data_IF_128814698775
#
_entry.id   IF_128814698775
#
_cell.length_a   1.000
_cell.length_b   1.000
_cell.length_c   1.000
_cell.angle_alpha   90.00
_cell.angle_beta   90.00
_cell.angle_gamma   90.00
#
_symmetry.space_group_name_H-M   'P 1'
#
loop_
_entity.id
_entity.type
_entity.pdbx_description
1 polymer ?
#
# COMPACT_ATOMS: atom_id res chain seq x y z
N UNK A 1 22.00 3.92 -7.81
CA UNK A 1 21.91 2.95 -8.16
C UNK A 1 20.28 2.25 -8.45
N UNK A 2 20.20 1.51 -9.33
CA UNK A 2 18.98 0.59 -9.32
C UNK A 2 18.76 0.36 -8.08
N UNK A 3 17.33 0.25 -7.50
CA UNK A 3 16.14 -0.40 -6.57
C UNK A 3 15.69 -2.01 -6.98
N UNK A 4 15.80 -2.77 -6.08
CA UNK A 4 15.70 -4.17 -6.69
C UNK A 4 14.51 -4.49 -5.33
N UNK A 5 13.18 -5.60 -5.81
CA UNK A 5 13.11 -5.93 -4.74
C UNK A 5 13.56 -7.29 -3.82
N UNK A 6 12.77 -7.27 -2.80
CA UNK A 6 13.33 -8.33 -1.73
C UNK A 6 12.49 -9.00 -1.27
N UNK A 7 12.17 -10.31 -0.69
CA UNK A 7 11.02 -11.12 -0.40
C UNK A 7 11.71 -11.63 0.69
N UNK A 8 10.50 -11.46 1.73
CA UNK A 8 10.71 -12.39 2.57
C UNK A 8 10.00 -14.32 2.30
N UNK A 9 10.90 -15.18 2.81
CA UNK A 9 10.76 -16.45 2.95
C UNK A 9 8.88 -17.08 3.07
N UNK A 10 8.22 -15.81 4.18
CA UNK A 10 7.18 -16.36 4.60
C UNK A 10 6.10 -15.86 3.81
N UNK A 11 6.53 -14.64 3.12
CA UNK A 11 5.52 -14.10 2.03
C UNK A 11 5.07 -14.84 1.09
N UNK A 12 6.14 -15.56 0.00
CA UNK A 12 6.23 -16.24 -0.64
C UNK A 12 5.19 -17.34 -0.99
N UNK A 13 5.00 -17.93 0.30
CA UNK A 13 3.75 -19.21 0.41
C UNK A 13 2.36 -18.36 0.79
N UNK A 14 2.65 -17.14 1.18
CA UNK A 14 1.21 -16.62 1.11
C UNK A 14 0.51 -15.97 0.01
N UNK A 15 1.01 -15.14 -0.91
CA UNK A 15 0.96 -14.20 -2.03
C UNK A 15 0.89 -14.90 -3.63
N UNK A 16 0.37 -16.42 -3.59
CA UNK A 16 0.05 -16.29 -4.90
C UNK A 16 -1.16 -15.77 -5.12
N UNK A 17 -1.54 -15.79 -6.70
CA UNK A 17 -2.94 -15.63 -6.93
C UNK A 17 -4.59 -15.86 -6.27
N UNK A 18 -4.36 -16.24 -5.51
CA UNK A 18 -5.85 -16.28 -3.89
C UNK A 18 -5.11 -15.11 -3.21
N UNK A 19 -4.84 -14.48 -3.13
CA UNK A 19 -4.39 -13.42 -2.40
C UNK A 19 -5.47 -12.06 -2.59
N UNK A 20 -5.91 -12.03 -3.27
CA UNK A 20 -6.99 -10.93 -3.77
C UNK A 20 -8.44 -11.56 -4.33
N UNK A 21 -9.24 -11.19 -3.19
CA UNK A 21 -10.50 -11.79 -3.40
C UNK A 21 -11.58 -11.44 -4.51
N UNK A 22 -11.50 -9.76 -4.32
CA UNK A 22 -12.20 -8.96 -5.65
C UNK A 22 -11.26 -7.61 -5.48
N UNK A 23 -11.95 -6.96 -7.35
CA UNK A 23 -11.17 -5.75 -7.32
C UNK A 23 -11.42 -4.33 -6.22
N UNK A 24 -12.73 -4.58 -6.05
CA UNK A 24 -13.15 -3.50 -4.60
C UNK A 24 -12.06 -3.81 -3.87
N UNK A 25 -11.95 -5.10 -2.96
CA UNK A 25 -10.91 -5.19 -1.87
C UNK A 25 -9.85 -4.56 -2.07
N UNK A 26 -9.29 -4.82 -3.39
CA UNK A 26 -8.20 -4.29 -3.78
C UNK A 26 -7.52 -2.84 -3.66
N UNK A 27 -8.88 -2.04 -4.15
CA UNK A 27 -8.50 -0.93 -3.71
C UNK A 27 -8.94 -0.09 -2.15
N UNK A 28 -9.97 -0.88 -1.42
CA UNK A 28 -10.27 -0.80 -0.09
C UNK A 28 -8.56 -1.39 0.77
N UNK A 29 -7.42 -2.09 0.00
CA UNK A 29 -7.05 -2.23 1.15
C UNK A 29 -6.03 -0.86 0.73
N UNK A 30 -5.48 -0.50 -0.11
CA UNK A 30 -5.13 0.54 -0.19
C UNK A 30 -5.74 1.91 0.17
N UNK A 31 -6.45 2.27 0.79
CA UNK A 31 -7.09 3.38 1.32
C UNK A 31 -7.26 2.62 2.63
N UNK A 32 -7.10 1.86 3.10
CA UNK A 32 -6.72 1.35 4.56
C UNK A 32 -4.78 1.53 4.95
N UNK A 33 -4.31 1.21 3.88
CA UNK A 33 -3.12 1.90 4.04
C UNK A 33 -2.64 3.22 3.99
N UNK A 34 -3.35 3.87 3.55
CA UNK A 34 -3.90 5.65 3.92
C UNK A 34 -4.23 6.02 5.14
N UNK A 35 -5.31 4.78 5.43
CA UNK A 35 -5.63 5.45 7.05
C UNK A 35 -4.58 4.93 8.14
N UNK A 36 -3.97 3.49 8.18
CA UNK A 36 -2.72 3.65 8.81
C UNK A 36 -1.53 4.46 8.58
N UNK A 37 -1.54 4.92 7.47
CA UNK A 37 -0.63 6.71 7.35
C UNK A 37 -1.26 7.98 7.95
N UNK A 38 -2.05 7.96 8.98
CA UNK A 38 -2.91 8.92 9.57
C UNK A 38 -3.91 9.65 8.71
N UNK A 39 -3.64 9.60 7.20
CA UNK A 39 -3.78 10.33 6.45
C UNK A 39 -5.35 11.40 6.93
N UNK A 40 -6.11 12.24 6.58
CA UNK A 40 -7.01 12.94 6.66
C UNK A 40 -7.88 13.01 5.42
N UNK A 41 -7.35 12.73 4.41
CA UNK A 41 -7.96 13.15 3.10
C UNK A 41 -7.34 11.84 2.27
N UNK A 42 -8.52 10.69 1.35
CA UNK A 42 -7.56 10.40 0.37
C UNK A 42 -8.75 10.16 -0.77
N UNK A 43 -7.88 10.81 -1.57
CA UNK A 43 -8.35 11.04 -3.04
C UNK A 43 -8.65 9.60 -4.26
N UNK A 44 -9.24 9.27 -4.50
CA UNK A 44 -9.62 7.99 -5.61
C UNK A 44 -9.84 8.51 -6.56
N UNK A 45 -8.74 8.07 -7.82
CA UNK A 45 -9.42 8.85 -9.13
C UNK A 45 -9.20 7.35 -10.04
N UNK A 46 -10.53 7.63 -10.83
CA UNK A 46 -10.43 6.64 -11.96
C UNK A 46 -10.78 7.11 -13.23
N UNK A 47 -9.57 6.59 -14.21
CA UNK A 47 -9.44 7.21 -15.46
C UNK A 47 -10.02 6.01 -16.74
N UNK A 48 -11.35 5.82 -16.99
CA UNK A 48 -11.85 5.13 -18.18
C UNK A 48 -11.37 5.47 -19.48
N UNK A 49 -10.97 6.55 -19.83
CA UNK A 49 -10.34 7.24 -21.51
C UNK A 49 -9.44 6.50 -21.73
N UNK A 50 -10.08 5.84 -22.60
CA UNK A 50 -8.24 5.49 -23.61
C UNK A 50 -7.39 6.94 -23.95
N UNK A 51 -7.45 7.93 -24.36
CA UNK A 51 -7.46 9.45 -24.29
C UNK A 51 -6.77 10.03 -23.43
N UNK A 52 -7.01 9.46 -22.47
CA UNK A 52 -6.62 9.86 -20.88
C UNK A 52 -5.37 10.19 -20.70
N UNK A 53 -4.35 11.22 -20.38
CA UNK A 53 -2.65 10.54 -20.50
C UNK A 53 -2.45 10.16 -19.52
N UNK A 54 -1.64 8.80 -20.10
CA UNK A 54 -1.33 7.85 -19.30
C UNK A 54 -2.40 6.28 -19.45
N UNK A 55 -3.12 6.36 -20.12
CA UNK A 55 -4.32 5.67 -20.68
C UNK A 55 -5.38 5.57 -19.46
N UNK A 56 -5.47 4.03 -19.51
CA UNK A 56 -6.73 3.62 -17.85
C UNK A 56 -6.00 3.21 -16.95
N UNK A 57 -6.29 4.02 -16.10
CA UNK A 57 -5.70 3.70 -14.48
C UNK A 57 -6.52 4.00 -13.02
N UNK A 58 -5.95 3.78 -11.86
CA UNK A 58 -6.79 4.30 -10.90
C UNK A 58 -5.71 4.61 -10.23
N UNK A 59 -5.35 5.93 -9.77
CA UNK A 59 -4.70 6.49 -8.75
C UNK A 59 -5.47 6.81 -7.34
N UNK A 60 -4.69 6.04 -6.35
CA UNK A 60 -4.76 6.22 -4.82
C UNK A 60 -3.83 7.14 -4.23
N UNK A 61 -4.36 8.29 -3.65
CA UNK A 61 -3.38 9.31 -2.98
C UNK A 61 -3.71 9.69 -1.83
N UNK A 62 -2.74 9.98 -0.68
CA UNK A 62 -3.29 10.51 0.52
C UNK A 62 -2.19 11.42 1.17
N UNK A 63 -2.73 12.16 2.04
CA UNK A 63 -1.94 13.75 2.72
C UNK A 63 -1.25 12.52 3.91
N UNK A 64 -1.49 11.39 4.34
CA UNK A 64 -0.37 10.91 5.05
C UNK A 64 0.78 11.19 5.50
N UNK A 65 1.29 10.84 6.63
CA UNK A 65 2.68 11.10 6.96
C UNK A 65 3.79 10.20 5.91
N UNK A 66 3.43 9.31 5.10
CA UNK A 66 4.00 9.06 4.11
C UNK A 66 5.39 8.57 4.37
N UNK A 67 6.29 7.70 3.35
CA UNK A 67 7.59 7.43 3.58
C UNK A 67 8.59 7.82 2.97
N UNK A 68 10.02 7.62 3.68
CA UNK A 68 11.13 7.89 3.69
C UNK A 68 11.67 7.69 2.26
N UNK A 69 13.07 7.82 1.86
CA UNK A 69 13.07 6.90 0.94
C UNK A 69 13.91 5.53 1.45
N UNK A 70 14.23 5.64 2.50
CA UNK A 70 14.98 4.49 3.23
C UNK A 70 13.56 3.21 3.66
N UNK A 71 12.53 3.84 3.75
CA UNK A 71 11.63 3.09 4.59
C UNK A 71 10.97 2.56 3.21
N UNK A 72 10.79 3.46 1.94
CA UNK A 72 10.59 2.52 0.75
C UNK A 72 11.35 1.06 0.14
N UNK A 73 12.18 1.56 0.50
CA UNK A 73 13.52 0.29 0.13
C UNK A 73 13.78 -0.96 1.74
N UNK A 74 13.49 -0.38 2.68
CA UNK A 74 13.29 -1.27 3.37
C UNK A 74 12.16 -2.25 3.79
N UNK A 75 10.93 -1.42 3.63
CA UNK A 75 10.16 -1.83 3.73
C UNK A 75 8.65 -2.06 2.55
N UNK A 76 8.26 -1.22 1.78
CA UNK A 76 7.73 -1.22 0.52
C UNK A 76 8.27 -1.95 -0.37
N UNK A 77 9.53 -1.89 -1.01
CA UNK A 77 10.24 -3.13 -1.69
C UNK A 77 10.55 -4.46 -1.46
N UNK A 78 10.08 -4.56 0.23
CA UNK A 78 10.55 -6.02 0.74
C UNK A 78 9.33 -6.85 1.31
N UNK A 79 8.63 -7.17 -0.32
CA UNK A 79 7.35 -8.28 -0.28
C UNK A 79 6.79 -9.21 0.60
N UNK A 80 6.02 -9.01 1.99
CA UNK A 80 5.59 -9.40 2.98
C UNK A 80 6.56 -9.24 4.17
N UNK A 81 7.27 -8.03 3.97
CA UNK A 81 7.18 -7.38 5.28
C UNK A 81 6.58 -6.48 5.96
N UNK A 82 5.61 -6.25 7.07
CA UNK A 82 5.26 -5.08 7.82
C UNK A 82 5.76 -4.42 9.08
N UNK A 83 6.00 -2.96 8.92
CA UNK A 83 6.65 -2.55 9.76
C UNK A 83 5.35 -2.08 10.90
N UNK A 84 4.12 -2.46 10.68
CA UNK A 84 3.12 -2.57 11.36
C UNK A 84 3.49 -2.80 12.55
N UNK A 85 4.22 -4.30 12.68
CA UNK A 85 4.83 -4.93 13.83
C UNK A 85 4.66 -4.30 14.90
N UNK A 86 5.78 -3.14 14.34
CA UNK A 86 6.82 -3.01 15.99
C UNK A 86 5.88 -1.45 16.28
N UNK A 87 5.21 -0.56 15.22
CA UNK A 87 4.31 0.53 15.75
C UNK A 87 2.88 0.52 15.29
N UNK A 88 2.27 0.28 16.70
CA UNK A 88 0.98 0.14 16.82
C UNK A 88 -0.44 1.51 16.30
N UNK A 89 0.22 2.04 16.28
CA UNK A 89 -0.37 3.75 16.81
C UNK A 89 0.23 4.85 15.65
N UNK A 90 -0.31 5.58 15.14
CA UNK A 90 -0.34 6.85 13.84
C UNK A 90 -0.94 7.84 14.03
N UNK A 91 -0.62 9.11 14.13
CA UNK A 91 -1.60 10.61 14.36
C UNK A 91 -2.63 10.48 15.39
N UNK A 92 -1.97 9.53 16.34
CA UNK A 92 -3.23 9.10 17.89
C UNK A 92 -4.46 8.24 17.17
N UNK A 93 -4.25 7.54 16.43
CA UNK A 93 -5.12 6.24 15.86
C UNK A 93 -4.55 5.04 15.87
N UNK A 94 -5.06 4.37 16.14
CA UNK A 94 -4.52 2.61 15.82
C UNK A 94 -4.72 2.23 14.98
N UNK A 95 -3.41 1.41 14.61
CA UNK A 95 -3.22 0.86 13.36
C UNK A 95 -3.82 0.04 13.11
N UNK A 96 -4.76 -0.44 11.74
CA UNK A 96 -5.16 -1.40 11.83
C UNK A 96 -4.89 -2.95 11.31
N UNK A 97 -3.70 -3.11 10.61
CA UNK A 97 -3.10 -3.77 10.42
C UNK A 97 -2.81 -5.48 11.28
N UNK A 98 -2.54 -6.48 10.83
CA UNK A 98 -2.87 -7.21 9.84
C UNK A 98 -3.80 -8.64 9.77
N UNK A 99 -4.12 -9.02 8.29
CA UNK A 99 -4.40 -10.67 8.41
C UNK A 99 -3.01 -11.22 8.08
#
# INVERSE_FOLDING_TARGET
MPKHFSVDARAMLTWGRESIKDHTTAVLELVKNSYDAAATIVDVQIWTGLFADGGRHIRVADDGIGMSTTEVENNWLRLGYSAKRDQKFAGGRRRTGEK
#
